data_IF_527783391890
#
_entry.id   IF_527783391890
#
_cell.length_a   1.000
_cell.length_b   1.000
_cell.length_c   1.000
_cell.angle_alpha   90.00
_cell.angle_beta   90.00
_cell.angle_gamma   90.00
#
_symmetry.space_group_name_H-M   'P 1'
#
loop_
_entity.id
_entity.type
_entity.pdbx_description
1 polymer ?
#
# COMPACT_ATOMS: atom_id res chain seq x y z
N UNK A 1 1.90 4.01 17.60
CA UNK A 1 0.47 2.70 17.72
C UNK A 1 -0.21 2.83 16.33
N UNK A 2 0.19 1.83 15.88
CA UNK A 2 -0.84 1.13 14.54
C UNK A 2 -2.23 1.23 14.70
N UNK A 3 -3.31 1.55 14.44
CA UNK A 3 -4.48 1.03 14.41
C UNK A 3 -4.92 -0.16 13.98
N UNK A 4 -6.05 -0.60 14.84
CA UNK A 4 -6.81 -1.97 14.25
C UNK A 4 -7.79 -2.07 14.15
N UNK A 5 -8.68 -2.65 12.95
CA UNK A 5 -9.86 -2.66 12.67
C UNK A 5 -10.10 -3.41 12.98
N UNK A 6 -11.41 -3.42 13.61
CA UNK A 6 -12.44 -4.96 14.05
C UNK A 6 -13.55 -4.70 13.57
N UNK A 7 -14.24 -5.57 12.47
CA UNK A 7 -15.18 -5.80 12.28
C UNK A 7 -16.14 -6.56 12.84
N UNK A 8 -17.77 -6.32 13.20
CA UNK A 8 -18.54 -7.17 13.89
C UNK A 8 -19.87 -6.74 13.12
N UNK A 9 -20.15 -8.18 12.64
CA UNK A 9 -21.64 -8.12 11.78
C UNK A 9 -22.90 -8.12 12.83
N UNK A 10 -24.02 -7.18 12.67
CA UNK A 10 -24.88 -7.56 14.14
C UNK A 10 -26.07 -7.92 13.15
N UNK A 11 -26.97 -8.77 13.74
CA UNK A 11 -28.08 -9.52 13.46
C UNK A 11 -29.19 -9.42 14.48
N UNK A 12 -29.49 -7.84 13.64
CA UNK A 12 -30.90 -7.57 14.91
C UNK A 12 -31.34 -6.51 14.24
N UNK A 13 -33.17 -6.05 14.29
CA UNK A 13 -34.13 -4.96 13.87
C UNK A 13 -33.73 -3.53 14.38
N UNK A 14 -32.87 -3.77 15.37
CA UNK A 14 -32.43 -2.34 16.81
C UNK A 14 -30.99 -2.38 16.36
N UNK A 15 -30.28 -2.07 14.98
CA UNK A 15 -29.19 -2.05 14.39
C UNK A 15 -28.32 -0.32 15.52
N UNK A 16 -29.36 0.82 14.69
CA UNK A 16 -29.24 1.54 15.17
C UNK A 16 -28.69 2.06 16.88
N UNK A 17 -29.68 1.31 17.51
CA UNK A 17 -29.55 1.57 18.82
C UNK A 17 -28.06 1.04 19.71
N UNK A 18 -27.59 -0.43 18.87
CA UNK A 18 -26.69 -0.87 18.90
C UNK A 18 -25.26 -0.46 18.69
N UNK A 19 -25.78 0.19 17.45
CA UNK A 19 -24.49 1.36 16.99
C UNK A 19 -23.89 2.47 17.96
N UNK A 20 -24.90 3.30 18.34
CA UNK A 20 -25.07 4.16 19.60
C UNK A 20 -24.58 3.56 20.76
N UNK A 21 -24.76 2.55 21.34
CA UNK A 21 -24.50 2.05 22.16
C UNK A 21 -23.30 1.65 22.75
N UNK A 22 -22.86 1.27 21.09
CA UNK A 22 -21.26 0.89 21.28
C UNK A 22 -20.06 2.18 20.96
N UNK A 23 -20.81 2.84 20.19
CA UNK A 23 -19.90 4.60 20.39
C UNK A 23 -19.82 4.85 21.73
N UNK A 24 -20.83 4.73 22.30
CA UNK A 24 -21.13 5.41 23.64
C UNK A 24 -20.06 4.48 24.83
N UNK A 25 -20.55 3.16 24.61
CA UNK A 25 -19.13 2.33 25.22
C UNK A 25 -17.46 2.58 25.08
N UNK A 26 -17.33 2.77 23.78
CA UNK A 26 -16.02 2.79 23.04
C UNK A 26 -15.32 4.69 23.87
N UNK A 27 -16.04 5.27 24.06
CA UNK A 27 -16.15 6.81 24.45
C UNK A 27 -16.03 6.79 25.79
N UNK A 28 -16.33 6.10 26.32
CA UNK A 28 -15.82 5.72 27.86
C UNK A 28 -14.75 4.94 28.46
N UNK A 29 -14.39 3.90 27.16
CA UNK A 29 -13.46 3.15 27.88
C UNK A 29 -12.43 4.02 27.78
N UNK A 30 -11.68 3.43 29.11
CA UNK A 30 -10.13 3.83 29.66
C UNK A 30 -9.51 3.08 29.57
N UNK A 31 -7.97 2.54 29.14
CA UNK A 31 -6.95 1.45 29.75
C UNK A 31 -5.53 2.26 30.62
N UNK A 32 -4.93 1.66 31.58
CA UNK A 32 -3.63 2.18 32.18
C UNK A 32 -2.27 1.75 31.00
N UNK A 33 -2.03 2.76 30.58
CA UNK A 33 -0.54 2.45 30.01
C UNK A 33 0.32 3.35 30.99
N UNK A 34 0.96 2.30 31.76
CA UNK A 34 2.60 2.87 32.56
C UNK A 34 2.01 3.61 33.79
N UNK A 35 0.70 3.15 34.30
CA UNK A 35 -0.08 4.02 35.64
C UNK A 35 -1.12 5.29 34.90
N UNK A 36 -0.50 5.52 34.28
CA UNK A 36 -1.54 6.28 32.97
C UNK A 36 -3.11 6.61 32.02
N UNK A 37 -3.92 6.80 32.57
CA UNK A 37 -5.08 6.90 32.16
C UNK A 37 -5.23 7.20 30.66
N UNK A 38 -5.29 6.69 29.67
CA UNK A 38 -5.33 6.62 28.49
C UNK A 38 -6.78 6.32 27.72
N UNK A 39 -7.29 7.25 26.81
CA UNK A 39 -8.52 6.89 26.14
C UNK A 39 -8.27 6.52 24.32
N UNK A 40 -9.20 5.67 23.92
CA UNK A 40 -8.40 5.57 22.56
C UNK A 40 -9.23 6.46 21.95
N UNK A 41 -8.52 6.96 20.74
CA UNK A 41 -9.32 7.78 19.53
C UNK A 41 -9.77 6.60 18.95
N UNK A 42 -11.13 6.08 18.86
CA UNK A 42 -12.21 5.00 17.62
C UNK A 42 -13.35 5.74 17.08
N UNK A 43 -12.80 5.39 15.97
CA UNK A 43 -14.05 5.74 14.87
C UNK A 43 -14.73 4.53 14.55
N UNK A 44 -16.33 4.84 14.47
CA UNK A 44 -17.31 3.64 14.10
C UNK A 44 -18.08 3.91 12.82
N UNK A 45 -17.49 3.03 11.39
CA UNK A 45 -17.93 2.84 10.21
C UNK A 45 -19.13 1.73 10.21
N UNK A 46 -20.29 2.22 9.42
CA UNK A 46 -21.30 0.97 9.75
C UNK A 46 -22.16 1.31 8.21
N UNK A 47 -22.25 -0.26 7.90
CA UNK A 47 -23.26 -0.26 6.54
C UNK A 47 -24.14 -1.44 6.66
N UNK A 48 -25.13 -1.14 5.93
CA UNK A 48 -26.27 -2.29 5.91
C UNK A 48 -26.46 -3.38 4.33
N UNK A 49 -26.10 -4.45 4.64
CA UNK A 49 -25.94 -5.81 3.92
C UNK A 49 -27.34 -6.29 3.26
N UNK A 50 -27.54 -5.90 2.24
CA UNK A 50 -28.90 -6.13 1.71
C UNK A 50 -28.86 -7.61 1.31
N UNK A 51 -27.58 -8.13 0.12
CA UNK A 51 -27.69 -8.65 -0.44
C UNK A 51 -26.27 -9.33 -0.70
N UNK A 52 -26.20 -10.25 -1.32
CA UNK A 52 -24.42 -10.95 -1.30
C UNK A 52 -23.57 -9.94 -1.91
N UNK A 53 -22.39 -10.00 -1.33
CA UNK A 53 -21.71 -8.67 -1.20
C UNK A 53 -20.07 -9.88 -1.67
N UNK A 54 -20.38 -9.46 -2.70
CA UNK A 54 -19.21 -9.95 -4.31
C UNK A 54 -17.63 -9.82 -3.98
N UNK A 55 -17.42 -8.95 -3.08
CA UNK A 55 -15.97 -8.24 -2.70
C UNK A 55 -16.15 -7.26 -1.37
N UNK A 56 -15.67 -7.93 -0.40
CA UNK A 56 -15.82 -7.89 0.86
C UNK A 56 -15.00 -6.89 1.38
N UNK A 57 -13.80 -7.31 0.62
CA UNK A 57 -12.66 -6.31 0.95
C UNK A 57 -12.74 -4.90 0.83
N UNK A 58 -13.42 -4.67 -0.41
CA UNK A 58 -13.51 -3.56 -0.59
C UNK A 58 -14.95 -2.40 0.07
N UNK A 59 -16.11 -3.58 0.80
CA UNK A 59 -16.76 -3.00 1.94
C UNK A 59 -16.17 -2.60 3.02
N UNK A 60 -15.22 -3.34 3.35
CA UNK A 60 -14.23 -3.18 4.84
C UNK A 60 -13.37 -1.73 4.49
N UNK A 61 -12.61 -1.70 3.78
CA UNK A 61 -11.88 -0.85 3.40
C UNK A 61 -12.40 0.47 3.16
N UNK A 62 -14.04 0.73 2.48
CA UNK A 62 -14.57 2.04 2.80
C UNK A 62 -15.09 2.28 3.99
N UNK A 63 -15.20 1.01 4.70
CA UNK A 63 -15.68 0.91 6.26
C UNK A 63 -14.95 1.65 7.00
N UNK A 64 -13.40 1.17 7.02
CA UNK A 64 -12.64 2.14 7.61
C UNK A 64 -12.17 3.38 7.92
N UNK A 65 -12.33 3.95 6.01
CA UNK A 65 -12.36 5.28 5.59
C UNK A 65 -13.77 5.61 6.38
N UNK A 66 -14.71 5.64 6.79
CA UNK A 66 -15.46 5.77 7.33
C UNK A 66 -15.80 6.29 8.66
N UNK A 67 -14.90 4.91 9.05
CA UNK A 67 -14.60 4.91 10.64
C UNK A 67 -13.79 6.43 10.67
N UNK A 68 -12.78 6.34 9.98
CA UNK A 68 -11.95 7.46 10.20
C UNK A 68 -12.55 8.96 10.37
N UNK A 69 -13.37 8.97 9.72
CA UNK A 69 -14.11 9.83 9.40
C UNK A 69 -15.04 10.64 10.88
N UNK A 70 -15.30 9.16 11.51
CA UNK A 70 -16.54 9.29 12.52
C UNK A 70 -15.38 10.11 13.48
N UNK A 71 -14.26 9.63 14.01
CA UNK A 71 -13.37 10.41 14.87
C UNK A 71 -13.52 11.62 14.52
N UNK A 72 -13.60 12.32 13.59
CA UNK A 72 -13.63 13.84 13.22
C UNK A 72 -15.02 13.98 13.58
N UNK A 73 -16.18 13.57 13.30
CA UNK A 73 -17.33 14.31 13.43
C UNK A 73 -17.95 13.53 14.68
N UNK A 74 -17.32 12.74 15.33
CA UNK A 74 -17.29 12.23 16.60
C UNK A 74 -19.04 11.42 16.79
N UNK A 75 -19.35 11.00 15.95
CA UNK A 75 -20.53 10.16 15.84
C UNK A 75 -20.10 9.19 14.59
N UNK A 76 -21.19 7.96 15.10
CA UNK A 76 -20.88 6.99 14.35
C UNK A 76 -21.40 7.03 12.53
N UNK A 77 -20.56 7.30 11.77
CA UNK A 77 -20.78 7.11 9.82
C UNK A 77 -21.33 6.05 9.22
N UNK A 78 -22.53 6.63 8.63
CA UNK A 78 -23.16 5.54 7.58
C UNK A 78 -22.80 5.63 6.44
N UNK A 79 -22.16 4.59 5.97
CA UNK A 79 -21.54 3.85 4.68
C UNK A 79 -22.55 4.51 3.80
N UNK A 80 -23.86 4.00 3.63
CA UNK A 80 -25.22 4.37 2.78
C UNK A 80 -25.62 5.56 2.90
N UNK A 81 -25.46 6.68 3.79
CA UNK A 81 -26.10 7.93 4.03
C UNK A 81 -24.92 8.99 3.30
N UNK A 82 -23.57 8.46 3.97
CA UNK A 82 -22.63 9.28 2.57
C UNK A 82 -21.94 8.60 1.09
N UNK A 83 -22.26 7.38 1.47
CA UNK A 83 -21.10 6.46 0.77
C UNK A 83 -21.69 6.04 -0.52
N UNK A 84 -23.07 6.45 -0.86
CA UNK A 84 -23.66 5.75 -2.60
C UNK A 84 -22.86 6.92 -3.48
N UNK A 85 -22.42 7.53 -3.85
CA UNK A 85 -21.73 8.42 -4.26
C UNK A 85 -20.02 7.93 -4.36
N UNK A 86 -19.60 8.25 -3.25
CA UNK A 86 -18.39 8.14 -2.69
C UNK A 86 -18.17 6.87 -3.35
N UNK A 87 -18.54 5.90 -2.56
CA UNK A 87 -18.22 4.52 -2.77
C UNK A 87 -18.20 3.78 -4.73
N UNK A 88 -19.49 3.98 -4.88
CA UNK A 88 -18.81 4.25 -6.22
C UNK A 88 -18.05 4.90 -7.02
N UNK A 89 -17.70 5.82 -6.71
CA UNK A 89 -16.21 6.57 -7.08
C UNK A 89 -15.09 6.05 -6.82
N UNK A 90 -14.96 5.78 -5.39
CA UNK A 90 -13.76 5.70 -5.03
C UNK A 90 -13.37 4.05 -5.79
N UNK A 91 -14.62 3.46 -5.76
CA UNK A 91 -14.45 1.77 -6.26
C UNK A 91 -14.10 2.06 -7.77
N UNK A 92 -14.78 3.10 -8.63
CA UNK A 92 -14.26 2.88 -9.81
C UNK A 92 -12.93 3.64 -10.17
N UNK A 93 -12.38 4.12 -9.38
CA UNK A 93 -11.73 5.00 -9.13
C UNK A 93 -10.12 4.04 -9.17
N UNK A 94 -10.41 3.47 -8.26
CA UNK A 94 -9.96 1.76 -7.60
C UNK A 94 -9.87 0.85 -9.20
N UNK A 95 -10.58 0.36 -9.16
CA UNK A 95 -10.67 -0.74 -10.39
C UNK A 95 -9.86 0.07 -11.28
N UNK A 96 -10.41 1.16 -12.27
CA UNK A 96 -9.43 2.33 -13.08
C UNK A 96 -7.99 1.80 -13.07
N UNK A 97 -7.65 2.36 -11.40
CA UNK A 97 -6.00 2.67 -11.44
C UNK A 97 -5.63 1.14 -11.14
N UNK A 98 -6.27 -0.24 -11.05
CA UNK A 98 -5.88 -1.46 -10.91
C UNK A 98 -5.65 -1.86 -13.03
N UNK A 99 -6.76 -1.48 -13.58
CA UNK A 99 -6.72 -1.85 -15.12
C UNK A 99 -5.36 -1.30 -15.62
N UNK A 100 -5.21 0.09 -14.90
CA UNK A 100 -3.82 0.94 -15.58
C UNK A 100 -2.77 0.10 -15.36
N UNK A 101 -2.50 -0.10 -14.08
CA UNK A 101 -1.37 -0.34 -13.25
C UNK A 101 -1.12 -2.11 -14.06
N UNK A 102 -2.02 -2.83 -14.11
CA UNK A 102 -1.96 -4.54 -14.81
C UNK A 102 -1.65 -4.00 -16.62
N UNK A 103 -2.11 -2.81 -17.16
CA UNK A 103 -1.57 -2.52 -18.53
C UNK A 103 -0.40 -1.70 -18.32
N UNK A 104 -0.28 -1.12 -17.34
CA UNK A 104 1.81 -0.54 -17.53
C UNK A 104 2.67 -1.56 -17.52
N UNK A 105 2.32 -2.64 -16.38
CA UNK A 105 3.19 -3.69 -15.89
C UNK A 105 3.20 -4.81 -17.48
N UNK A 106 2.10 -4.95 -18.27
CA UNK A 106 2.00 -6.26 -19.34
C UNK A 106 2.73 -5.35 -20.28
N UNK A 107 2.74 -4.01 -20.93
CA UNK A 107 3.36 -3.20 -21.99
C UNK A 107 4.41 -2.99 -21.42
N UNK A 108 4.67 -3.04 -20.10
CA UNK A 108 6.43 -2.03 -19.75
C UNK A 108 6.39 -0.38 -20.20
N UNK A 109 4.83 -0.14 -19.63
CA UNK A 109 4.37 1.18 -19.70
C UNK A 109 5.67 2.28 -18.62
N UNK A 110 5.84 1.66 -17.46
CA UNK A 110 6.67 2.33 -16.72
C UNK A 110 7.70 2.82 -17.07
N UNK A 111 8.43 4.36 -16.42
CA UNK A 111 9.23 5.23 -16.50
C UNK A 111 10.22 4.84 -14.93
N UNK A 112 11.38 4.32 -15.47
CA UNK A 112 12.43 4.77 -13.87
C UNK A 112 12.52 5.76 -13.83
N UNK A 113 12.81 6.59 -13.12
CA UNK A 113 13.87 7.92 -12.70
C UNK A 113 14.91 7.71 -11.84
N UNK A 114 16.28 8.29 -12.02
CA UNK A 114 17.28 8.12 -11.25
C UNK A 114 17.43 9.36 -9.94
N UNK A 115 17.57 9.51 -8.78
CA UNK A 115 17.64 10.25 -8.12
C UNK A 115 18.82 9.97 -7.23
N UNK A 116 20.62 10.89 -7.41
CA UNK A 116 21.41 10.89 -7.09
C UNK A 116 21.49 11.07 -5.39
N UNK A 117 22.02 10.08 -4.73
CA UNK A 117 21.61 10.40 -3.20
C UNK A 117 23.77 10.35 -2.81
N UNK A 118 24.11 11.38 -2.01
CA UNK A 118 25.12 10.97 -1.37
C UNK A 118 24.89 11.36 0.43
N UNK A 119 25.75 10.32 1.01
CA UNK A 119 25.81 10.19 2.35
C UNK A 119 27.04 11.11 3.34
N UNK A 120 26.38 11.38 4.09
CA UNK A 120 27.54 12.11 5.15
C UNK A 120 28.69 11.74 5.03
N UNK A 121 29.30 10.34 5.17
CA UNK A 121 30.10 9.55 5.09
C UNK A 121 31.08 9.26 3.65
N UNK A 122 30.37 10.16 2.53
CA UNK A 122 30.98 9.96 1.24
C UNK A 122 30.12 9.04 0.49
N UNK A 123 29.46 8.11 1.06
CA UNK A 123 28.82 7.04 0.01
C UNK A 123 27.91 7.48 -1.18
N UNK A 124 27.70 7.09 -2.59
CA UNK A 124 27.34 7.67 -3.28
C UNK A 124 26.23 6.37 -3.67
N UNK A 125 24.98 6.45 -4.35
CA UNK A 125 24.19 5.75 -5.06
C UNK A 125 23.32 6.40 -5.91
N UNK A 126 22.45 5.88 -6.57
CA UNK A 126 21.02 6.09 -7.41
C UNK A 126 19.76 5.84 -6.57
N UNK A 127 18.90 6.41 -5.84
CA UNK A 127 17.46 6.10 -5.91
C UNK A 127 16.93 5.35 -7.02
N UNK A 128 16.33 3.97 -7.06
CA UNK A 128 15.65 4.24 -8.29
C UNK A 128 13.72 4.32 -7.93
N UNK A 129 13.41 5.60 -8.82
CA UNK A 129 12.40 6.11 -8.55
C UNK A 129 11.28 5.88 -9.51
N UNK A 130 10.21 4.87 -9.63
CA UNK A 130 9.34 4.50 -10.43
C UNK A 130 7.84 5.71 -10.67
N UNK A 131 7.90 5.73 -12.38
CA UNK A 131 6.44 6.54 -12.41
C UNK A 131 5.85 5.96 -13.19
N UNK A 132 4.40 5.50 -13.33
CA UNK A 132 3.28 5.29 -13.98
C UNK A 132 2.94 6.52 -14.93
N UNK A 133 2.77 6.35 -16.77
CA UNK A 133 1.94 7.69 -16.97
C UNK A 133 0.56 7.50 -17.36
N UNK A 134 0.39 8.55 -17.04
CA UNK A 134 -1.64 8.73 -17.26
C UNK A 134 -1.59 8.67 -18.57
N UNK A 135 -2.94 9.09 -19.34
CA UNK A 135 -3.16 8.86 -19.90
C UNK A 135 -3.11 10.07 -21.32
N UNK A 136 -2.75 11.06 -20.44
CA UNK A 136 -2.61 12.19 -20.92
C UNK A 136 -1.30 12.84 -21.11
N UNK A 137 -0.23 12.06 -21.07
CA UNK A 137 1.21 11.94 -20.53
C UNK A 137 2.29 12.32 -19.73
N UNK A 138 1.55 12.65 -18.49
CA UNK A 138 1.77 12.89 -17.44
C UNK A 138 2.05 11.95 -16.39
N UNK A 139 3.25 12.12 -15.36
CA UNK A 139 3.30 11.00 -14.56
C UNK A 139 2.50 10.69 -13.30
N UNK A 140 2.07 9.79 -12.98
CA UNK A 140 1.41 9.22 -11.81
C UNK A 140 2.41 8.60 -10.70
N UNK A 141 2.27 9.56 -9.44
CA UNK A 141 3.76 9.17 -8.69
C UNK A 141 3.41 7.85 -7.69
N UNK A 142 4.13 7.14 -7.00
CA UNK A 142 3.98 5.80 -6.47
C UNK A 142 3.42 5.91 -5.79
N UNK A 143 2.81 6.59 -4.44
CA UNK A 143 1.91 6.80 -3.35
C UNK A 143 0.55 6.87 -3.50
N UNK A 144 0.36 6.71 -5.21
CA UNK A 144 -1.48 6.90 -5.64
C UNK A 144 -1.64 5.64 -6.05
N UNK A 145 -0.72 4.67 -6.57
CA UNK A 145 -0.84 3.64 -6.97
C UNK A 145 -0.19 1.97 -6.15
N UNK A 146 0.53 2.43 -4.99
CA UNK A 146 1.94 1.45 -4.80
C UNK A 146 0.45 0.83 -3.73
N UNK A 147 -0.39 1.53 -3.03
CA UNK A 147 -1.77 0.86 -2.13
C UNK A 147 -2.70 0.23 -3.13
N UNK A 148 -2.83 0.62 -4.09
CA UNK A 148 -3.64 -0.46 -5.02
C UNK A 148 -2.84 -1.38 -5.99
N UNK A 149 -1.80 -1.20 -5.95
CA UNK A 149 -0.80 -2.55 -6.47
C UNK A 149 -0.54 -3.71 -4.89
N UNK A 150 -0.62 -3.22 -3.90
CA UNK A 150 -0.55 -3.61 -2.76
C UNK A 150 -1.96 -4.71 -2.32
N UNK A 151 -2.71 -3.86 -2.12
CA UNK A 151 -4.20 -4.15 -2.39
C UNK A 151 -5.29 -5.67 -3.21
N UNK A 152 -4.39 -5.36 -4.25
CA UNK A 152 -5.10 -6.11 -5.20
C UNK A 152 -3.59 -7.57 -5.75
N UNK A 153 -2.43 -7.30 -4.76
CA UNK A 153 -1.80 -8.39 -4.99
C UNK A 153 -0.44 -8.09 -6.36
N UNK A 154 -0.39 -7.17 -6.67
CA UNK A 154 0.29 -6.83 -7.83
C UNK A 154 1.57 -6.51 -7.48
N UNK A 155 1.93 -6.03 -6.27
CA UNK A 155 3.20 -5.27 -5.42
C UNK A 155 4.63 -6.07 -6.18
N UNK A 156 4.71 -7.68 -5.83
CA UNK A 156 5.63 -8.37 -6.64
C UNK A 156 5.58 -8.26 -7.88
N UNK A 157 5.02 -8.00 -8.20
CA UNK A 157 5.08 -8.01 -9.87
C UNK A 157 5.48 -6.91 -10.46
N UNK A 158 5.39 -5.73 -9.51
CA UNK A 158 5.52 -4.32 -9.51
C UNK A 158 7.61 -4.37 -9.28
N UNK A 159 7.50 -4.95 -8.23
CA UNK A 159 8.92 -4.60 -7.28
C UNK A 159 9.98 -5.76 -8.78
N UNK A 160 9.70 -6.67 -9.41
CA UNK A 160 10.47 -7.65 -10.36
C UNK A 160 10.61 -6.82 -11.17
N UNK A 161 9.32 -6.13 -12.07
CA UNK A 161 9.46 -5.25 -12.96
C UNK A 161 10.75 -4.23 -13.06
N UNK A 162 11.02 -3.38 -12.09
CA UNK A 162 12.01 -2.39 -11.70
C UNK A 162 13.14 -3.10 -11.39
N UNK A 163 13.34 -4.14 -10.56
CA UNK A 163 14.89 -4.89 -10.57
C UNK A 163 14.99 -5.62 -12.18
N UNK A 164 14.20 -6.01 -12.93
CA UNK A 164 14.86 -6.37 -13.99
C UNK A 164 15.20 -4.84 -14.93
N UNK A 165 14.17 -4.01 -15.11
CA UNK A 165 14.64 -3.17 -15.85
C UNK A 165 15.87 -2.20 -15.40
N UNK A 166 15.82 -2.11 -14.22
CA UNK A 166 17.51 -1.55 -13.63
C UNK A 166 18.27 -2.28 -13.90
N UNK A 167 18.04 -3.83 -14.02
CA UNK A 167 19.61 -4.67 -14.91
C UNK A 167 19.31 -4.25 -15.83
N UNK A 168 18.79 -4.38 -16.44
CA UNK A 168 18.97 -4.28 -18.17
C UNK A 168 19.60 -3.02 -18.45
N UNK A 169 19.26 -2.14 -17.26
CA UNK A 169 19.84 -0.43 -17.63
C UNK A 169 21.46 -0.57 -17.33
N UNK A 170 21.63 -1.12 -16.09
CA UNK A 170 23.06 -1.37 -15.48
C UNK A 170 23.72 -2.26 -16.83
N UNK A 171 23.43 -3.28 -17.37
CA UNK A 171 24.23 -3.98 -18.49
C UNK A 171 24.05 -3.62 -19.68
N UNK A 172 23.69 -2.58 -20.13
CA UNK A 172 23.60 -2.12 -21.62
C UNK A 172 24.67 -0.71 -21.35
N UNK A 173 24.82 -0.27 -19.92
CA UNK A 173 25.19 0.71 -19.53
C UNK A 173 26.73 0.50 -18.98
N UNK A 174 27.27 -0.69 -18.94
CA UNK A 174 28.46 -1.52 -17.96
C UNK A 174 30.01 -0.27 -18.04
N UNK A 175 29.84 -0.10 -19.35
CA UNK A 175 31.25 0.82 -19.08
C UNK A 175 30.96 2.54 -19.11
N UNK A 176 29.43 2.99 -19.05
CA UNK A 176 29.25 4.54 -18.60
C UNK A 176 29.48 4.46 -17.22
N UNK A 177 29.36 3.38 -16.72
CA UNK A 177 28.39 3.23 -14.78
C UNK A 177 29.15 2.22 -14.36
N UNK A 178 30.56 2.58 -13.99
CA UNK A 178 31.78 1.81 -13.56
C UNK A 178 31.44 2.15 -11.84
N UNK A 179 30.89 0.97 -10.97
CA UNK A 179 31.22 1.46 -9.76
C UNK A 179 30.02 1.87 -8.96
N UNK A 180 28.90 2.57 -9.86
CA UNK A 180 27.30 2.90 -9.71
C UNK A 180 26.35 2.10 -9.26
N UNK A 181 25.88 2.42 -8.07
CA UNK A 181 25.03 1.14 -7.36
C UNK A 181 23.68 2.18 -7.08
N UNK A 182 22.20 1.28 -7.21
CA UNK A 182 21.62 1.07 -7.53
C UNK A 182 20.43 0.72 -6.24
N UNK A 183 19.64 2.32 -5.71
CA UNK A 183 18.90 1.56 -4.32
C UNK A 183 17.29 1.35 -4.99
N UNK A 184 16.48 0.22 -5.04
CA UNK A 184 15.36 -0.07 -5.17
C UNK A 184 14.37 -0.24 -4.45
N UNK A 185 13.67 0.52 -4.06
CA UNK A 185 12.13 -0.01 -2.78
C UNK A 185 11.53 -1.21 -3.54
N UNK A 186 11.34 -2.28 -2.51
CA UNK A 186 10.68 -3.09 -2.39
C UNK A 186 9.77 -2.89 -1.18
N UNK A 187 8.48 -3.59 -1.73
CA UNK A 187 7.03 -4.44 -0.85
C UNK A 187 8.16 -5.38 0.34
N UNK A 188 6.99 -4.90 1.19
CA UNK A 188 7.45 -6.39 2.66
C UNK A 188 7.16 -7.42 2.13
N UNK A 189 5.79 -7.61 0.97
CA UNK A 189 5.43 -8.64 0.83
C UNK A 189 6.06 -9.36 0.06
N UNK A 190 7.27 -8.76 -1.39
CA UNK A 190 7.57 -8.86 -1.70
C UNK A 190 9.08 -9.82 -1.43
N UNK A 191 9.84 -9.41 -0.52
CA UNK A 191 10.83 -9.42 0.23
C UNK A 191 10.44 -11.29 0.91
N UNK A 192 9.58 -11.10 1.21
CA UNK A 192 8.88 -11.96 2.51
C UNK A 192 8.74 -13.63 1.81
N UNK A 193 8.71 -13.24 -0.05
CA UNK A 193 8.44 -14.31 -0.44
C UNK A 193 9.96 -15.46 -0.28
N UNK A 194 9.28 -16.80 0.02
CA UNK A 194 10.58 -17.85 -0.30
C UNK A 194 11.35 -17.79 -1.92
N UNK A 195 10.49 -17.01 -2.70
CA UNK A 195 11.41 -17.49 -4.05
C UNK A 195 12.23 -16.25 -4.31
N UNK A 196 12.18 -14.84 -4.06
CA UNK A 196 12.64 -13.85 -3.74
C UNK A 196 13.77 -13.78 -4.07
N UNK A 197 15.04 -14.51 -2.95
CA UNK A 197 16.21 -14.25 -3.55
C UNK A 197 17.05 -15.35 -4.84
N UNK A 198 16.06 -15.90 -5.20
CA UNK A 198 16.33 -17.33 -6.19
C UNK A 198 15.55 -16.20 -7.75
N UNK A 199 15.03 -15.94 -7.42
CA UNK A 199 14.16 -14.22 -8.44
C UNK A 199 15.31 -13.72 -9.10
N UNK A 200 16.00 -12.57 -7.91
CA UNK A 200 16.79 -12.02 -7.54
C UNK A 200 18.17 -12.79 -8.50
N UNK A 201 18.60 -13.88 -8.03
CA UNK A 201 20.15 -14.85 -8.20
C UNK A 201 19.67 -14.68 -9.76
N UNK A 202 18.76 -14.97 -10.30
CA UNK A 202 18.65 -15.52 -11.98
C UNK A 202 18.58 -14.28 -12.73
N UNK A 203 17.96 -13.05 -12.27
CA UNK A 203 18.00 -12.25 -12.82
C UNK A 203 19.75 -11.25 -13.10
N UNK A 204 20.41 -11.55 -11.79
CA UNK A 204 22.25 -11.50 -11.93
C UNK A 204 22.50 -11.45 -12.30
N UNK A 205 22.26 -12.62 -12.41
CA UNK A 205 23.20 -13.95 -13.51
C UNK A 205 22.82 -13.57 -15.22
N UNK A 206 21.41 -13.15 -15.35
CA UNK A 206 20.31 -13.02 -16.78
C UNK A 206 21.53 -11.96 -16.73
N UNK A 207 21.45 -11.08 -16.69
CA UNK A 207 21.99 -9.21 -16.90
C UNK A 207 23.63 -9.35 -16.37
N UNK A 208 24.54 -10.34 -16.40
CA UNK A 208 25.81 -10.63 -15.32
C UNK A 208 26.00 -8.87 -14.68
N UNK A 209 25.02 -8.56 -13.84
CA UNK A 209 25.06 -7.93 -12.91
C UNK A 209 25.67 -7.96 -11.60
N UNK A 210 26.71 -7.53 -11.36
CA UNK A 210 27.27 -7.71 -9.65
C UNK A 210 26.38 -7.43 -8.56
N UNK A 211 26.15 -8.42 -7.64
CA UNK A 211 25.18 -8.02 -6.51
C UNK A 211 25.14 -6.74 -5.68
N UNK A 212 26.62 -6.61 -5.43
CA UNK A 212 27.11 -4.95 -4.70
C UNK A 212 26.67 -4.11 -5.50
N UNK A 213 26.04 -4.20 -6.21
CA UNK A 213 25.50 -2.86 -7.39
C UNK A 213 23.84 -2.52 -7.07
N UNK A 214 23.61 -2.91 -6.15
CA UNK A 214 21.89 -3.51 -5.99
C UNK A 214 21.94 -2.74 -4.50
N UNK A 215 21.23 -1.82 -3.80
CA UNK A 215 20.87 -1.82 -2.82
C UNK A 215 19.21 -2.22 -2.63
N UNK A 216 18.54 -2.75 -1.72
CA UNK A 216 17.22 -2.89 -1.33
C UNK A 216 16.37 -2.29 -0.50
N UNK A 217 15.76 -1.37 -0.47
CA UNK A 217 15.25 -0.46 0.73
C UNK A 217 13.63 -1.07 0.88
N UNK A 218 13.88 -1.49 2.16
CA UNK A 218 12.03 -2.06 2.42
C UNK A 218 11.44 -1.06 3.76
N UNK A 219 10.78 -0.11 3.55
CA UNK A 219 10.03 0.66 4.44
C UNK A 219 9.89 -0.28 5.87
N UNK A 220 9.71 0.45 6.83
CA UNK A 220 9.18 -0.35 8.25
C UNK A 220 8.48 -0.11 8.80
N UNK A 221 6.81 0.14 8.06
CA UNK A 221 5.75 0.51 8.27
C UNK A 221 5.26 -1.02 8.19
N UNK A 222 5.46 -2.63 8.07
CA UNK A 222 5.22 -3.65 7.47
C UNK A 222 6.05 -5.01 8.17
N UNK A 223 7.12 -4.21 8.81
CA UNK A 223 7.30 -5.67 9.60
C UNK A 223 7.23 -5.95 11.14
N UNK A 224 6.43 -5.53 11.70
CA UNK A 224 5.91 -5.77 12.75
C UNK A 224 4.48 -6.44 12.68
N UNK A 225 4.08 -7.25 11.63
CA UNK A 225 2.71 -8.22 12.03
C UNK A 225 2.60 -9.35 12.17
N UNK A 226 4.10 -9.96 12.04
CA UNK A 226 3.95 -11.24 11.66
C UNK A 226 5.67 -12.06 12.73
N UNK A 227 5.52 -11.94 14.16
CA UNK A 227 6.11 -12.08 14.74
C UNK A 227 5.32 -13.47 15.83
#
# INVERSE_FOLDING_TARGET
LTGYDLAVRLNSESHQQRIDALDEHIKQFRFLWDGMPLQPQVGVGYCYVRSPVNHLYLVLGELGVIADLSISTNHPENLQQRGAVHLQRSLKDKVAMMSRLQRALDQSEFTLMVQPVRGLRGDRYHEVLLRMPDDNGNFIVPDRFLPVAQEFGLSSRVDLWVLERTLGFLAEHRDRLPGQRFAINLAPSTVCRAQFPLEVSRLLAKYSVEAWQLIFEVTESTTYGNA
#
